data_IF_979525624204
#
_entry.id   IF_979525624204
#
_cell.length_a   1.000
_cell.length_b   1.000
_cell.length_c   1.000
_cell.angle_alpha   90.00
_cell.angle_beta   90.00
_cell.angle_gamma   90.00
#
_symmetry.space_group_name_H-M   'P 1'
#
loop_
_entity.id
_entity.type
_entity.pdbx_description
1 polymer ?
#
# COMPACT_ATOMS: atom_id res chain seq x y z
N UNK A 1 20.48 33.17 -12.88
CA UNK A 1 20.44 32.33 -11.35
C UNK A 1 18.92 32.23 -11.32
N UNK A 2 17.84 32.86 -11.23
CA UNK A 2 16.41 33.02 -11.00
C UNK A 2 15.55 32.49 -11.75
N UNK A 3 16.35 32.78 -13.06
CA UNK A 3 15.52 31.77 -14.33
C UNK A 3 15.85 30.56 -14.60
N UNK A 4 17.02 29.77 -14.25
CA UNK A 4 17.87 28.83 -14.02
C UNK A 4 17.26 27.82 -13.07
N UNK A 5 16.37 28.63 -11.89
CA UNK A 5 15.84 27.55 -10.86
C UNK A 5 14.45 27.14 -11.44
N UNK A 6 13.71 28.09 -12.06
CA UNK A 6 12.65 28.47 -12.13
C UNK A 6 12.36 27.10 -13.27
N UNK A 7 13.73 26.68 -14.25
CA UNK A 7 13.68 25.84 -15.48
C UNK A 7 14.07 24.67 -14.83
N UNK A 8 14.27 24.60 -13.64
CA UNK A 8 14.63 23.27 -12.86
C UNK A 8 13.43 22.34 -12.65
N UNK A 9 12.39 23.46 -12.22
CA UNK A 9 11.03 22.82 -11.26
C UNK A 9 9.82 22.53 -12.58
N UNK A 10 10.47 22.54 -13.72
CA UNK A 10 9.59 22.00 -15.00
C UNK A 10 9.25 20.55 -15.79
N UNK A 11 10.16 19.46 -14.46
CA UNK A 11 10.27 18.40 -14.95
C UNK A 11 9.97 16.83 -13.61
N UNK A 12 10.15 17.03 -12.60
CA UNK A 12 10.21 16.36 -11.57
C UNK A 12 8.43 16.09 -11.40
N UNK A 13 8.29 14.50 -11.49
CA UNK A 13 6.76 13.95 -10.80
C UNK A 13 7.47 14.58 -9.32
N UNK A 14 6.48 14.85 -8.92
CA UNK A 14 6.32 14.94 -6.93
C UNK A 14 5.15 14.55 -6.64
N UNK A 15 5.02 13.21 -6.00
CA UNK A 15 4.01 12.54 -4.93
C UNK A 15 4.17 13.13 -4.08
N UNK A 16 2.79 14.12 -3.46
CA UNK A 16 2.44 14.63 -2.01
C UNK A 16 1.73 13.92 -1.35
N UNK A 17 2.23 13.91 0.25
CA UNK A 17 1.25 12.95 1.16
C UNK A 17 0.90 13.74 2.28
N UNK A 18 -0.25 14.44 2.79
CA UNK A 18 -0.31 15.17 4.37
C UNK A 18 0.49 14.31 5.10
N UNK A 19 1.20 15.46 5.70
CA UNK A 19 2.02 15.12 7.18
C UNK A 19 0.63 14.53 8.11
N UNK A 20 0.62 13.15 8.51
CA UNK A 20 -0.02 12.47 9.15
C UNK A 20 -0.12 13.28 10.68
N UNK A 21 -1.29 12.71 11.43
CA UNK A 21 -1.47 12.80 12.67
C UNK A 21 -0.32 12.08 13.40
N UNK A 22 0.31 12.05 14.94
CA UNK A 22 1.27 11.04 15.13
C UNK A 22 0.36 9.69 15.51
N UNK A 23 1.42 8.63 15.17
CA UNK A 23 0.70 7.54 15.67
C UNK A 23 1.53 7.28 17.15
N UNK A 24 0.60 6.60 18.14
CA UNK A 24 0.67 6.16 19.35
C UNK A 24 1.87 4.99 19.03
N UNK A 25 2.44 3.94 19.81
CA UNK A 25 3.13 3.63 20.41
C UNK A 25 2.56 1.94 19.79
N UNK A 26 1.73 1.96 19.71
CA UNK A 26 0.27 0.45 19.68
C UNK A 26 -0.20 1.04 18.13
N UNK A 27 0.27 0.50 16.88
CA UNK A 27 -0.28 0.73 15.45
C UNK A 27 -1.14 -0.12 15.46
N UNK A 28 -0.53 -1.46 14.65
CA UNK A 28 -1.55 -2.94 14.87
C UNK A 28 -0.62 -4.06 15.10
N UNK A 29 -1.48 -4.63 16.16
CA UNK A 29 -1.01 -6.03 16.75
C UNK A 29 -1.46 -7.05 16.86
N UNK A 30 -0.97 -8.01 15.97
CA UNK A 30 -1.50 -9.47 15.87
C UNK A 30 -1.26 -10.41 17.09
N UNK A 31 -2.10 -11.07 17.23
CA UNK A 31 -1.67 -12.39 18.35
C UNK A 31 -2.04 -13.73 18.00
N UNK A 32 -1.68 -14.64 17.57
CA UNK A 32 -2.19 -15.97 17.26
C UNK A 32 -3.31 -15.75 16.47
N UNK A 33 -3.35 -14.80 15.38
CA UNK A 33 -4.49 -14.71 14.46
C UNK A 33 -4.09 -15.78 13.14
N UNK A 34 -5.23 -16.23 13.03
CA UNK A 34 -5.98 -17.74 12.28
C UNK A 34 -7.33 -17.10 11.48
N UNK A 35 -7.25 -17.17 10.08
CA UNK A 35 -7.98 -17.05 9.04
C UNK A 35 -7.97 -18.60 8.04
N UNK A 36 -9.16 -18.74 7.63
CA UNK A 36 -9.75 -19.36 6.60
C UNK A 36 -11.02 -19.01 6.12
N UNK A 37 -11.25 -20.08 4.81
CA UNK A 37 -12.30 -19.82 3.86
C UNK A 37 -12.94 -21.67 3.56
N UNK A 38 -13.92 -22.26 3.85
CA UNK A 38 -14.05 -23.37 3.86
C UNK A 38 -13.05 -24.09 4.33
N UNK A 39 -12.56 -25.44 3.34
CA UNK A 39 -11.64 -26.20 3.66
C UNK A 39 -10.28 -25.75 3.62
N UNK A 40 -9.63 -24.18 3.05
CA UNK A 40 -8.74 -23.57 3.07
C UNK A 40 -8.10 -22.89 4.12
N UNK A 41 -7.41 -22.56 4.87
CA UNK A 41 -6.63 -22.58 6.32
C UNK A 41 -5.52 -21.33 5.79
N UNK A 42 -5.77 -20.09 5.18
CA UNK A 42 -4.96 -19.01 4.91
C UNK A 42 -3.61 -18.81 5.81
N UNK A 43 -3.42 -18.72 7.02
CA UNK A 43 -2.65 -18.52 8.06
C UNK A 43 -2.96 -18.98 9.39
N UNK A 44 -2.45 -19.63 9.88
CA UNK A 44 -2.59 -20.07 11.45
C UNK A 44 -1.39 -19.06 12.14
N UNK A 45 -1.81 -19.32 13.89
CA UNK A 45 -0.71 -18.47 14.94
C UNK A 45 -0.26 -17.23 14.56
N UNK A 46 -0.55 -16.50 13.25
CA UNK A 46 0.07 -14.95 12.83
C UNK A 46 0.54 -13.92 13.91
N UNK A 47 2.02 -13.89 14.12
CA UNK A 47 1.84 -12.59 14.87
C UNK A 47 2.68 -11.61 14.51
N UNK A 48 2.63 -10.17 14.64
CA UNK A 48 3.15 -9.36 14.07
C UNK A 48 2.73 -8.12 15.26
N UNK A 49 3.64 -7.01 15.24
CA UNK A 49 3.46 -5.82 15.73
C UNK A 49 3.88 -4.70 14.72
N UNK A 50 2.83 -3.71 13.67
CA UNK A 50 3.09 -2.85 13.37
C UNK A 50 3.82 -2.25 13.68
N UNK A 51 5.07 -1.51 13.08
CA UNK A 51 6.50 -0.63 13.35
C UNK A 51 5.76 0.76 13.51
N UNK A 52 5.87 1.95 14.44
CA UNK A 52 5.56 3.57 14.03
C UNK A 52 6.31 3.53 12.81
N UNK A 53 6.34 4.27 12.19
CA UNK A 53 7.06 4.73 11.52
C UNK A 53 7.73 4.15 10.59
N UNK A 54 7.25 2.87 9.92
CA UNK A 54 8.05 1.49 9.35
C UNK A 54 6.91 1.25 7.96
N UNK A 55 7.52 0.96 7.29
CA UNK A 55 7.20 0.24 5.66
C UNK A 55 7.58 -0.99 5.85
N UNK A 56 6.03 -2.24 5.93
CA UNK A 56 5.93 -3.36 5.82
C UNK A 56 5.68 -4.02 4.20
N UNK A 57 6.22 -4.78 3.68
CA UNK A 57 5.86 -5.23 2.64
C UNK A 57 5.29 -6.43 2.87
N UNK A 58 4.28 -6.48 2.17
CA UNK A 58 3.44 -7.99 2.64
C UNK A 58 3.90 -9.07 0.97
N UNK A 59 4.49 -9.98 1.37
CA UNK A 59 4.83 -10.36 0.30
C UNK A 59 4.08 -12.10 -0.31
N UNK A 60 3.92 -12.46 -0.99
CA UNK A 60 3.23 -14.27 -1.13
C UNK A 60 2.77 -14.54 -2.31
N UNK A 61 2.01 -15.68 -2.77
CA UNK A 61 1.33 -15.63 -3.90
C UNK A 61 0.15 -15.17 -3.72
N UNK A 62 -0.48 -15.44 -5.15
CA UNK A 62 -2.10 -15.28 -5.01
C UNK A 62 -2.78 -15.86 -4.12
N UNK A 63 -3.72 -15.56 -3.54
CA UNK A 63 -4.91 -16.00 -3.08
C UNK A 63 -4.25 -16.85 -1.41
N UNK A 64 -3.01 -16.32 -0.93
CA UNK A 64 -2.61 -16.89 0.13
C UNK A 64 -2.89 -16.17 1.49
N UNK A 65 -3.75 -15.26 1.42
CA UNK A 65 -4.87 -13.87 2.36
C UNK A 65 -4.34 -12.72 2.41
N UNK A 66 -3.12 -12.57 1.90
CA UNK A 66 -2.72 -10.94 1.69
C UNK A 66 -3.85 -9.46 1.84
N UNK A 67 -4.89 -10.02 1.08
CA UNK A 67 -5.95 -8.55 0.64
C UNK A 67 -7.17 -9.23 2.18
N UNK A 68 -7.16 -10.75 2.30
CA UNK A 68 -7.63 -10.65 3.98
C UNK A 68 -7.36 -10.27 4.87
N UNK A 69 -5.86 -10.39 4.96
CA UNK A 69 -5.56 -9.84 6.05
C UNK A 69 -5.91 -7.74 5.87
N UNK A 70 -5.46 -7.20 5.06
CA UNK A 70 -6.11 -5.67 4.98
C UNK A 70 -7.35 -5.60 5.32
N UNK A 71 -8.30 -6.27 4.86
CA UNK A 71 -9.58 -6.18 5.27
C UNK A 71 -9.54 -6.42 6.98
N UNK A 72 -8.98 -6.95 7.12
CA UNK A 72 -9.41 -7.58 8.80
C UNK A 72 -8.46 -6.35 9.80
N UNK A 73 -7.53 -5.70 9.09
CA UNK A 73 -6.90 -4.36 9.87
C UNK A 73 -7.86 -2.95 9.77
N UNK A 74 -8.91 -3.10 8.47
CA UNK A 74 -9.93 -2.27 7.55
C UNK A 74 -10.85 -2.77 9.05
N UNK A 75 -11.53 -3.91 9.78
CA UNK A 75 -12.16 -4.19 10.55
C UNK A 75 -13.32 -4.82 9.51
N UNK A 76 -13.44 -4.75 8.29
CA UNK A 76 -14.27 -5.34 7.74
C UNK A 76 -14.52 -7.25 7.19
N UNK A 77 -13.31 -7.38 7.74
CA UNK A 77 -13.18 -8.93 7.94
C UNK A 77 -12.89 -9.04 9.71
N UNK A 78 -13.45 -10.40 9.91
CA UNK A 78 -13.11 -10.92 11.49
C UNK A 78 -12.14 -11.84 11.40
N UNK A 79 -11.08 -12.05 12.12
CA UNK A 79 -10.54 -13.36 12.37
C UNK A 79 -11.11 -14.59 12.84
N UNK A 80 -10.84 -15.68 12.65
CA UNK A 80 -11.57 -16.89 13.09
C UNK A 80 -11.06 -17.50 14.63
N UNK A 81 -9.54 -16.90 14.93
CA UNK A 81 -9.11 -17.06 16.05
C UNK A 81 -7.88 -15.97 16.28
N UNK A 82 -7.75 -15.83 17.32
CA UNK A 82 -6.73 -14.91 17.58
C UNK A 82 -7.17 -13.43 18.01
N UNK A 83 -6.20 -12.69 17.97
CA UNK A 83 -6.68 -11.12 18.17
C UNK A 83 -5.92 -10.11 17.33
N UNK A 84 -6.54 -9.04 16.66
CA UNK A 84 -6.19 -8.30 16.24
C UNK A 84 -6.63 -6.76 16.46
N UNK A 85 -5.87 -5.88 17.46
CA UNK A 85 -6.07 -4.72 17.59
C UNK A 85 -5.53 -4.01 16.43
N UNK A 86 -6.07 -2.92 16.74
CA UNK A 86 -5.42 -1.80 16.31
C UNK A 86 -5.74 -0.04 16.93
N UNK A 87 -4.90 -0.04 17.20
CA UNK A 87 -4.06 1.08 17.89
C UNK A 87 -5.55 2.66 17.96
N UNK A 88 -5.85 3.31 18.85
CA UNK A 88 -6.40 4.21 19.14
C UNK A 88 -6.35 5.32 18.51
N UNK A 89 -5.03 5.23 17.95
CA UNK A 89 -4.52 6.38 17.03
C UNK A 89 -4.24 6.40 16.02
N UNK A 90 -4.86 5.67 15.41
CA UNK A 90 -4.64 4.73 13.88
C UNK A 90 -5.90 5.58 13.15
N UNK A 91 -5.51 6.31 12.50
CA UNK A 91 -6.40 7.43 11.49
C UNK A 91 -6.11 5.87 9.71
N UNK A 92 -6.96 4.89 9.67
CA UNK A 92 -6.45 4.05 8.63
C UNK A 92 -7.14 4.85 7.28
N UNK A 93 -5.91 4.59 5.99
CA UNK A 93 -6.01 5.34 4.86
C UNK A 93 -6.27 3.88 4.36
N UNK A 94 -7.66 3.07 3.51
CA UNK A 94 -7.34 2.27 2.53
C UNK A 94 -7.91 2.20 1.99
N UNK A 95 -8.42 1.70 0.40
CA UNK A 95 -9.10 1.26 -0.55
C UNK A 95 -9.60 -0.11 -1.28
N UNK A 96 -10.53 -0.83 -0.84
CA UNK A 96 -10.73 -1.74 -1.07
C UNK A 96 -11.23 -1.91 -2.75
N UNK A 97 -10.39 -1.70 -3.82
CA UNK A 97 -10.82 -1.51 -5.25
C UNK A 97 -11.98 -2.48 -5.08
N UNK A 98 -12.34 -3.65 -4.74
CA UNK A 98 -13.32 -4.24 -5.01
C UNK A 98 -14.80 -3.62 -4.64
N UNK A 99 -14.78 -2.80 -3.77
CA UNK A 99 -16.07 -2.18 -3.03
C UNK A 99 -16.00 -0.71 -3.51
N UNK A 100 -14.90 -0.12 -4.16
CA UNK A 100 -14.78 1.40 -4.07
C UNK A 100 -14.71 1.94 -5.18
N UNK A 101 -15.72 2.40 -5.31
CA UNK A 101 -16.39 2.83 -7.04
C UNK A 101 -15.89 4.12 -7.26
N UNK A 102 -15.68 4.15 -8.27
CA UNK A 102 -15.12 5.96 -8.91
C UNK A 102 -15.98 6.38 -9.43
N UNK A 103 -16.41 7.60 -9.62
CA UNK A 103 -17.85 8.03 -10.04
C UNK A 103 -17.34 8.25 -11.70
N UNK A 104 -18.10 7.08 -12.29
CA UNK A 104 -17.88 6.96 -13.65
C UNK A 104 -18.10 8.62 -14.63
N UNK A 105 -18.91 9.10 -14.03
CA UNK A 105 -19.35 10.62 -14.50
C UNK A 105 -18.55 11.70 -14.42
N UNK A 106 -17.53 11.52 -13.39
CA UNK A 106 -16.83 12.98 -13.05
C UNK A 106 -15.39 12.95 -14.11
N UNK A 107 -14.69 14.16 -13.98
CA UNK A 107 -13.15 14.08 -15.02
C UNK A 107 -12.23 13.27 -13.57
N UNK A 108 -11.38 13.18 -14.27
CA UNK A 108 -9.89 12.97 -13.09
C UNK A 108 -10.14 13.74 -12.38
N UNK A 109 -10.19 14.89 -12.80
CA UNK A 109 -9.63 16.14 -11.62
C UNK A 109 -10.38 16.32 -10.76
N UNK A 110 -11.80 16.12 -11.04
CA UNK A 110 -13.21 15.88 -10.25
C UNK A 110 -13.01 15.25 -9.18
N UNK A 111 -12.62 13.69 -9.72
CA UNK A 111 -12.43 12.89 -9.08
C UNK A 111 -11.45 12.33 -7.29
N UNK A 112 -10.42 13.01 -8.08
CA UNK A 112 -9.15 13.62 -7.16
C UNK A 112 -8.98 14.24 -6.41
N UNK A 113 -9.60 15.57 -6.89
CA UNK A 113 -9.79 17.13 -6.20
C UNK A 113 -11.06 17.33 -5.37
N UNK A 114 -12.15 16.90 -5.85
CA UNK A 114 -13.35 17.27 -5.56
C UNK A 114 -14.03 18.26 -6.09
N UNK A 115 -12.83 18.94 -7.00
CA UNK A 115 -13.46 20.07 -8.05
C UNK A 115 -13.01 21.39 -7.40
N UNK A 116 -12.07 20.96 -6.29
CA UNK A 116 -11.11 22.11 -5.17
C UNK A 116 -9.85 22.28 -6.22
N UNK A 117 -10.01 23.82 -6.13
CA UNK A 117 -8.76 23.87 -6.88
C UNK A 117 -7.07 23.98 -6.19
N UNK A 118 -7.50 24.05 -4.90
CA UNK A 118 -6.37 24.13 -3.96
C UNK A 118 -6.80 22.81 -2.83
N UNK A 119 -5.54 21.63 -2.69
CA UNK A 119 -5.73 20.78 -1.53
C UNK A 119 -5.24 21.28 -0.48
N UNK A 120 -6.02 21.22 0.59
CA UNK A 120 -5.20 20.95 2.38
C UNK A 120 -4.37 20.03 2.60
N UNK A 121 -3.39 19.98 2.85
CA UNK A 121 -2.33 19.31 3.67
C UNK A 121 -1.92 19.79 5.13
N UNK A 122 -2.99 19.32 6.18
CA UNK A 122 -2.30 20.36 7.04
C UNK A 122 -2.42 21.81 7.10
N UNK A 123 -1.76 22.78 7.09
CA UNK A 123 -1.23 23.73 6.81
C UNK A 123 -0.71 24.37 5.18
N UNK A 124 -0.59 22.91 4.84
CA UNK A 124 0.19 22.76 3.08
C UNK A 124 -1.25 23.28 2.23
N UNK A 125 -1.11 24.16 1.50
CA UNK A 125 -1.83 24.46 0.33
C UNK A 125 -1.20 23.74 -1.12
N UNK A 126 -1.93 22.47 -1.93
CA UNK A 126 -1.24 22.27 -3.60
C UNK A 126 -2.01 22.52 -4.23
N UNK A 127 -1.79 22.74 -5.08
CA UNK A 127 -2.54 23.10 -6.46
C UNK A 127 -2.52 21.95 -6.89
N UNK A 128 -4.13 21.99 -6.80
CA UNK A 128 -5.01 20.15 -7.73
C UNK A 128 -4.87 19.38 -8.88
N UNK A 129 -4.42 20.92 -9.47
CA UNK A 129 -3.83 19.97 -11.07
C UNK A 129 -2.43 19.69 -10.84
N UNK A 130 -1.75 20.52 -10.32
CA UNK A 130 -0.13 19.80 -9.89
C UNK A 130 -0.31 18.63 -9.00
N UNK A 131 -1.21 18.28 -8.16
CA UNK A 131 -1.43 16.73 -7.81
C UNK A 131 -1.90 15.84 -8.43
N UNK A 132 -2.91 15.97 -9.42
CA UNK A 132 -3.09 15.24 -10.39
C UNK A 132 -1.60 14.65 -10.99
N UNK A 133 -1.24 15.56 -11.52
CA UNK A 133 0.13 15.56 -12.64
C UNK A 133 1.46 14.38 -11.91
N UNK A 134 1.04 14.55 -10.47
CA UNK A 134 2.26 13.08 -9.85
C UNK A 134 1.67 12.13 -9.92
N UNK A 135 0.75 11.73 -10.51
CA UNK A 135 -0.12 10.88 -10.87
C UNK A 135 -0.17 10.54 -12.42
N UNK A 136 0.43 11.15 -13.36
CA UNK A 136 1.09 11.10 -14.51
C UNK A 136 -0.20 11.72 -15.14
N UNK A 137 -1.63 12.20 -14.59
CA UNK A 137 -2.40 12.94 -15.30
C UNK A 137 -2.33 14.37 -15.79
N UNK A 138 -1.71 14.30 -16.88
CA UNK A 138 -1.06 15.83 -17.53
C UNK A 138 -1.99 16.24 -18.68
N UNK A 139 -1.95 17.90 -18.57
CA UNK A 139 -3.53 18.42 -19.43
C UNK A 139 -4.46 18.01 -19.77
N UNK A 140 -4.56 17.36 -20.86
CA UNK A 140 -6.61 17.06 -21.10
C UNK A 140 -6.86 16.20 -20.17
N UNK A 141 -5.53 15.18 -20.21
CA UNK A 141 -5.63 13.66 -19.26
C UNK A 141 -6.53 14.08 -18.30
N UNK A 142 -6.60 14.87 -17.15
CA UNK A 142 -7.50 15.56 -16.23
C UNK A 142 -8.91 15.67 -16.63
N UNK A 143 -8.86 15.74 -17.96
CA UNK A 143 -10.63 16.29 -18.22
C UNK A 143 -11.05 15.09 -18.62
N UNK A 144 -10.37 13.87 -19.12
CA UNK A 144 -10.98 12.71 -19.14
C UNK A 144 -11.84 12.37 -18.34
N UNK A 145 -13.04 11.69 -18.36
CA UNK A 145 -13.88 11.14 -17.80
C UNK A 145 -13.51 9.31 -17.02
N UNK A 146 -14.06 9.22 -15.80
CA UNK A 146 -12.87 8.29 -14.82
C UNK A 146 -13.64 6.92 -15.70
N UNK A 147 -15.08 6.95 -15.62
CA UNK A 147 -15.23 5.82 -16.80
C UNK A 147 -14.66 5.33 -17.80
N UNK A 148 -14.13 6.32 -19.16
CA UNK A 148 -13.19 6.10 -20.21
C UNK A 148 -12.02 5.63 -19.83
N UNK A 149 -11.74 5.97 -18.83
CA UNK A 149 -9.96 5.60 -18.04
C UNK A 149 -9.73 3.68 -18.23
N UNK A 150 -8.90 3.66 -18.45
CA UNK A 150 -8.07 2.33 -18.54
C UNK A 150 -7.76 1.34 -17.21
N UNK A 151 -8.01 0.38 -16.73
CA UNK A 151 -7.17 -0.07 -15.71
C UNK A 151 -6.61 0.19 -14.64
N UNK A 152 -5.66 0.59 -15.29
CA UNK A 152 -4.22 1.45 -14.85
C UNK A 152 -4.66 2.79 -14.12
N UNK A 153 -5.24 2.94 -15.43
CA UNK A 153 -5.27 4.88 -15.02
C UNK A 153 -6.53 4.91 -13.71
N UNK A 154 -7.33 3.85 -13.59
CA UNK A 154 -8.31 3.72 -12.88
C UNK A 154 -7.32 3.71 -11.04
N UNK A 155 -5.97 2.54 -11.20
CA UNK A 155 -5.46 2.65 -10.13
C UNK A 155 -4.90 3.70 -9.45
N UNK A 156 -4.62 4.40 -10.59
CA UNK A 156 -3.63 5.41 -9.81
C UNK A 156 -4.99 6.88 -9.66
N UNK A 157 -6.03 6.84 -10.05
CA UNK A 157 -6.55 7.67 -9.44
C UNK A 157 -6.90 7.05 -7.95
N UNK A 158 -7.57 5.83 -7.81
CA UNK A 158 -7.08 5.37 -6.58
C UNK A 158 -6.28 5.68 -5.60
N UNK A 159 -5.09 5.42 -6.21
CA UNK A 159 -3.72 5.86 -5.27
C UNK A 159 -3.82 7.26 -4.75
N UNK A 160 -3.75 7.86 -5.65
CA UNK A 160 -4.14 9.79 -4.92
C UNK A 160 -5.35 9.75 -4.42
N UNK A 161 -6.31 9.37 -4.23
CA UNK A 161 -7.45 9.37 -3.26
C UNK A 161 -6.86 9.19 -2.34
N UNK A 162 -6.20 7.59 -1.97
CA UNK A 162 -6.21 7.46 -0.76
C UNK A 162 -4.97 8.04 -0.21
N UNK A 163 -3.79 8.40 -1.02
CA UNK A 163 -2.88 9.47 -0.13
C UNK A 163 -3.37 10.84 0.10
N UNK A 164 -4.52 11.02 -0.79
CA UNK A 164 -4.48 12.39 -0.29
C UNK A 164 -5.36 12.45 1.18
N UNK A 165 -6.11 11.26 1.86
CA UNK A 165 -6.80 10.97 2.66
C UNK A 165 -6.50 11.41 3.70
N UNK A 166 -5.44 11.38 3.90
CA UNK A 166 -4.71 11.96 5.08
C UNK A 166 -4.64 11.21 6.64
N UNK A 167 -4.50 9.75 6.38
CA UNK A 167 -4.33 8.63 7.62
C UNK A 167 -3.15 8.62 7.52
N UNK A 168 -2.97 7.61 8.87
CA UNK A 168 -1.25 7.52 9.15
C UNK A 168 -0.59 6.40 9.49
N UNK A 169 -1.82 5.37 9.15
CA UNK A 169 -1.78 3.88 8.63
C UNK A 169 -1.88 3.60 7.07
N UNK A 170 -0.98 3.52 6.45
CA UNK A 170 -1.58 3.19 4.37
C UNK A 170 -1.61 1.54 4.54
N UNK A 171 -2.30 1.11 3.69
CA UNK A 171 -2.77 -0.03 3.39
C UNK A 171 -2.68 0.29 1.91
N UNK A 172 -1.56 -0.19 1.10
CA UNK A 172 -1.30 -0.09 -0.48
C UNK A 172 -1.59 -1.53 -0.96
N UNK A 173 -2.23 -1.49 -1.91
CA UNK A 173 -2.45 -3.13 -3.03
C UNK A 173 -2.33 -2.70 -4.02
N UNK A 174 -0.67 -3.82 -4.26
CA UNK A 174 -0.76 -3.38 -5.58
C UNK A 174 0.06 -2.12 -6.49
N UNK A 175 0.62 -1.12 -5.11
CA UNK A 175 0.26 0.07 -6.24
C UNK A 175 1.16 0.43 -7.22
N UNK A 176 1.78 -0.43 -7.17
CA UNK A 176 3.20 -0.10 -8.34
C UNK A 176 2.79 -0.49 -10.04
N UNK A 177 0.96 -1.03 -9.44
CA UNK A 177 0.84 -1.66 -11.00
C UNK A 177 0.76 -0.49 -11.84
N UNK A 178 0.80 -0.52 -13.15
CA UNK A 178 0.64 0.10 -14.28
C UNK A 178 1.47 2.08 -14.17
N UNK A 179 2.47 1.64 -13.20
CA UNK A 179 3.16 3.38 -13.25
C UNK A 179 4.10 2.88 -14.03
N UNK A 180 4.31 4.30 -14.73
CA UNK A 180 5.57 4.57 -15.34
C UNK A 180 6.82 4.73 -14.02
N UNK A 181 8.01 4.44 -14.48
CA UNK A 181 9.49 5.43 -14.13
C UNK A 181 9.29 6.30 -12.89
N UNK A 182 8.93 7.60 -13.96
CA UNK A 182 8.80 8.32 -13.02
C UNK A 182 8.05 8.61 -12.10
N UNK A 183 6.70 7.99 -11.90
CA UNK A 183 5.37 8.15 -11.10
C UNK A 183 6.35 7.16 -9.85
N UNK A 184 6.84 6.05 -10.19
CA UNK A 184 7.28 4.77 -9.28
C UNK A 184 8.23 5.71 -8.58
N UNK A 185 9.22 6.26 -9.08
CA UNK A 185 10.24 6.61 -8.17
C UNK A 185 9.34 8.02 -7.18
N UNK A 186 8.54 8.69 -7.55
CA UNK A 186 8.25 9.98 -7.12
C UNK A 186 7.14 9.42 -5.56
N UNK A 187 6.64 8.11 -6.23
CA UNK A 187 5.80 7.15 -5.13
C UNK A 187 6.66 6.47 -3.78
N UNK A 188 7.91 6.03 -4.27
CA UNK A 188 8.74 5.53 -3.57
C UNK A 188 9.35 6.89 -2.62
N UNK A 189 9.91 7.71 -3.00
CA UNK A 189 10.38 9.24 -2.13
C UNK A 189 9.41 9.19 -1.52
N UNK A 190 8.14 9.26 -1.75
CA UNK A 190 6.72 9.92 -0.55
C UNK A 190 6.56 8.91 0.52
N UNK A 191 7.09 7.66 -0.40
CA UNK A 191 6.36 6.98 0.87
C UNK A 191 7.44 6.49 1.88
N UNK A 192 8.71 6.93 1.57
CA UNK A 192 10.21 6.82 2.76
C UNK A 192 10.03 8.25 3.39
N UNK A 193 9.62 9.55 2.79
CA UNK A 193 9.23 10.64 3.69
C UNK A 193 8.33 10.49 4.51
N UNK A 194 7.10 9.17 4.61
CA UNK A 194 6.01 9.55 5.10
C UNK A 194 6.45 8.86 6.50
N UNK A 195 6.09 10.34 7.16
CA UNK A 195 6.14 9.93 8.89
C UNK A 195 5.35 9.20 9.87
N UNK A 196 4.44 7.89 9.02
CA UNK A 196 3.26 7.09 8.96
C UNK A 196 3.56 5.77 9.04
N UNK A 197 2.98 4.91 9.58
CA UNK A 197 3.03 3.40 8.84
C UNK A 197 2.35 3.02 7.54
N UNK A 198 3.32 2.61 6.84
CA UNK A 198 2.94 2.18 5.70
C UNK A 198 2.91 0.43 5.75
N UNK A 199 2.01 -0.08 5.14
CA UNK A 199 1.84 -1.53 4.87
C UNK A 199 1.43 -1.78 3.26
N UNK A 200 2.53 -2.41 2.41
CA UNK A 200 2.41 -2.31 1.06
C UNK A 200 1.99 -3.84 0.49
N UNK A 201 1.30 -4.41 0.27
CA UNK A 201 1.04 -5.65 -0.95
C UNK A 201 2.08 -5.59 -2.35
N UNK A 202 2.92 -5.91 -2.97
CA UNK A 202 3.87 -6.09 -4.36
C UNK A 202 4.27 -7.13 -4.44
N UNK A 203 4.24 -7.89 -6.03
CA UNK A 203 5.20 -8.83 -6.47
C UNK A 203 6.28 -7.70 -6.86
N UNK A 204 6.26 -6.81 -6.51
CA UNK A 204 7.71 -5.69 -7.56
C UNK A 204 8.40 -5.90 -6.24
N UNK A 205 9.84 -6.66 -6.52
CA UNK A 205 10.63 -7.22 -5.42
C UNK A 205 11.50 -5.94 -5.00
N UNK A 206 12.20 -5.06 -6.39
CA UNK A 206 12.79 -3.67 -6.27
C UNK A 206 12.16 -2.83 -5.63
N UNK A 207 11.03 -2.36 -5.89
CA UNK A 207 10.16 -1.38 -5.01
C UNK A 207 10.75 -1.83 -3.83
N UNK A 208 10.47 -2.81 -3.65
CA UNK A 208 10.11 -3.60 -1.85
C UNK A 208 11.65 -3.34 -0.78
N UNK A 209 12.73 -3.81 -1.92
CA UNK A 209 14.07 -3.51 -1.69
C UNK A 209 14.01 -2.42 -1.44
N UNK A 210 13.67 -1.27 -1.54
CA UNK A 210 13.84 -0.12 -1.86
C UNK A 210 13.61 0.75 -0.76
N UNK A 211 12.56 0.30 -0.24
CA UNK A 211 11.10 1.24 0.54
C UNK A 211 11.37 0.54 1.44
N UNK A 212 10.81 -0.82 2.23
CA UNK A 212 10.49 -1.80 2.85
C UNK A 212 11.56 -1.93 4.02
N UNK A 213 11.11 -2.16 5.57
CA UNK A 213 12.28 -1.80 6.75
C UNK A 213 11.67 -3.12 7.02
N UNK A 214 10.52 -3.70 6.87
CA UNK A 214 9.67 -4.73 7.36
C UNK A 214 9.36 -6.07 6.30
N UNK A 215 9.55 -7.51 5.96
CA UNK A 215 8.80 -7.97 5.14
C UNK A 215 7.49 -8.78 5.92
N UNK A 216 6.73 -8.98 6.00
CA UNK A 216 5.70 -9.94 6.08
C UNK A 216 5.48 -11.22 5.04
N UNK A 217 6.00 -12.02 4.73
CA UNK A 217 5.79 -13.44 4.13
C UNK A 217 4.80 -14.17 3.94
N UNK A 218 4.19 -14.35 3.55
CA UNK A 218 3.45 -15.93 3.19
C UNK A 218 3.95 -16.47 2.27
N UNK A 219 4.70 -18.03 3.00
CA UNK A 219 5.64 -18.46 2.88
C UNK A 219 4.80 -20.00 1.71
N UNK A 220 3.79 -19.98 2.06
CA UNK A 220 3.10 -21.08 2.07
C UNK A 220 2.38 -21.87 3.02
N UNK A 221 1.63 -23.07 3.27
CA UNK A 221 1.14 -24.10 4.03
C UNK A 221 0.52 -23.77 5.19
N UNK A 222 -0.12 -22.11 4.60
CA UNK A 222 -0.54 -21.31 5.97
C UNK A 222 0.51 -20.95 6.70
N UNK A 223 1.36 -20.78 6.90
CA UNK A 223 2.90 -20.14 7.34
C UNK A 223 3.12 -18.68 6.62
N UNK A 224 3.39 -17.59 7.41
CA UNK A 224 3.52 -16.50 7.75
C UNK A 224 4.55 -15.77 8.76
N UNK A 225 6.01 -15.50 7.63
CA UNK A 225 6.81 -15.17 8.61
C UNK A 225 7.19 -13.62 8.61
N UNK A 226 7.47 -13.20 9.96
CA UNK A 226 7.96 -11.86 10.14
C UNK A 226 9.19 -11.30 10.19
N UNK A 227 9.63 -10.31 9.50
CA UNK A 227 10.82 -10.27 9.00
C UNK A 227 11.66 -8.80 9.38
N UNK A 228 12.20 -8.13 10.21
CA UNK A 228 12.85 -7.41 10.15
C UNK A 228 14.00 -6.87 8.82
N UNK A 229 14.23 -6.12 7.84
CA UNK A 229 14.63 -6.24 6.63
C UNK A 229 14.13 -5.70 5.39
N UNK A 230 14.79 -5.42 4.64
CA UNK A 230 14.48 -5.03 3.13
C UNK A 230 14.31 -6.52 2.37
N UNK A 231 13.85 -6.48 1.03
CA UNK A 231 13.41 -7.83 0.30
C UNK A 231 14.61 -8.73 0.56
N UNK A 232 15.75 -8.03 0.45
CA UNK A 232 17.17 -8.87 0.13
C UNK A 232 17.58 -9.81 1.07
N UNK A 233 17.28 -8.46 2.36
CA UNK A 233 17.69 -9.32 3.35
C UNK A 233 16.87 -10.89 3.57
N UNK A 234 15.72 -10.44 3.46
CA UNK A 234 14.44 -11.52 4.30
C UNK A 234 14.25 -12.52 2.94
N UNK A 235 15.12 -12.40 1.18
CA UNK A 235 15.43 -13.90 0.98
C UNK A 235 17.15 -14.35 0.81
N UNK A 236 17.40 -14.03 1.25
CA UNK A 236 18.65 -14.50 2.11
C UNK A 236 18.75 -15.39 3.26
N UNK A 237 17.45 -14.87 4.31
CA UNK A 237 17.48 -15.64 5.21
C UNK A 237 16.21 -16.70 4.98
N UNK A 238 15.22 -16.55 4.13
CA UNK A 238 14.27 -17.40 3.23
C UNK A 238 15.46 -18.64 2.81
N UNK A 239 16.84 -18.53 1.85
CA UNK A 239 17.34 -19.33 1.58
C UNK A 239 18.18 -20.29 2.49
N UNK A 240 18.54 -19.52 3.99
CA UNK A 240 19.09 -20.15 5.08
C UNK A 240 18.28 -21.16 5.67
N UNK A 241 16.99 -20.77 5.91
CA UNK A 241 15.67 -21.40 6.50
C UNK A 241 15.28 -22.65 6.16
N UNK A 242 14.84 -22.09 4.24
CA UNK A 242 14.44 -23.26 3.79
C UNK A 242 15.21 -24.23 2.60
N UNK A 243 16.21 -24.16 2.73
CA UNK A 243 17.26 -24.35 1.54
C UNK A 243 16.61 -23.81 0.09
N UNK A 244 15.81 -23.31 -0.21
CA UNK A 244 15.86 -23.38 -1.71
C UNK A 244 15.52 -21.69 -1.37
N UNK A 245 15.94 -21.12 -2.66
CA UNK A 245 15.41 -19.73 -3.36
C UNK A 245 14.53 -19.04 -3.25
N UNK A 246 14.29 -17.71 -2.61
CA UNK A 246 12.56 -17.34 -2.20
C UNK A 246 11.86 -16.62 -4.00
N UNK A 247 12.81 -16.92 -4.89
CA UNK A 247 12.35 -16.23 -6.12
C UNK A 247 11.80 -17.65 -7.07
N UNK A 248 12.07 -18.24 -6.66
CA UNK A 248 11.28 -20.07 -7.33
C UNK A 248 9.69 -19.98 -7.60
N UNK A 249 9.18 -20.09 -8.41
CA UNK A 249 8.07 -20.60 -8.12
C UNK A 249 7.74 -21.27 -7.34
N UNK A 250 6.85 -21.30 -6.06
CA UNK A 250 6.15 -22.29 -5.42
C UNK A 250 4.67 -22.27 -5.70
N UNK A 251 4.34 -23.89 -5.82
CA UNK A 251 2.61 -24.00 -5.63
C UNK A 251 2.25 -24.27 -4.68
N UNK A 252 1.56 -22.66 -4.33
CA UNK A 252 0.67 -22.93 -3.20
C UNK A 252 0.24 -24.70 -2.69
N UNK A 253 0.81 -24.61 -1.82
CA UNK A 253 0.01 -25.37 -0.62
C UNK A 253 -0.71 -24.61 0.53
N UNK A 254 -2.25 -25.39 0.92
CA UNK A 254 -2.50 -24.85 1.86
C UNK A 254 -2.83 -26.39 2.97
N UNK A 255 -2.82 -26.32 4.62
CA UNK A 255 -3.21 -26.96 5.33
C UNK A 255 -5.00 -27.10 5.83
N UNK A 256 -5.19 -28.49 5.40
CA UNK A 256 -7.06 -29.14 5.09
C UNK A 256 -7.31 -27.91 7.08
N UNK A 257 -8.53 -27.22 6.73
CA UNK A 257 -8.61 -26.82 8.11
C UNK A 257 -9.40 -28.41 9.00
N UNK A 258 -8.54 -28.67 9.95
CA UNK A 258 -9.10 -29.73 11.48
C UNK A 258 -10.46 -29.27 11.55
N UNK A 259 -12.41 -29.84 11.33
CA UNK A 259 -12.66 -29.53 12.02
C UNK A 259 -12.77 -30.33 13.34
#
# INVERSE_FOLDING_TARGET
LRQEADRQSEGSVEILIPVPERLGDEVVVAEKLSKGYGDRLLFENLNFALPRGGIVGVIGPNGAGKTTLFRMIAGQEKPDSGNLTVGKTVKLAYVDQSRDSLDGTRTVYEEISGGEDELLFGSRKVNARAYCTGFNFRGSDQQKKVKDLSGGERNRVHLAKLLKSGGNLLLLDEPTNDLDVDTLRALEDALVAFAGCVVVISHDRWFLDRIATHILAFEGESEVYWYEGNYQDYAADFKKRKGVDANQPHRIRYKPLHH
#
